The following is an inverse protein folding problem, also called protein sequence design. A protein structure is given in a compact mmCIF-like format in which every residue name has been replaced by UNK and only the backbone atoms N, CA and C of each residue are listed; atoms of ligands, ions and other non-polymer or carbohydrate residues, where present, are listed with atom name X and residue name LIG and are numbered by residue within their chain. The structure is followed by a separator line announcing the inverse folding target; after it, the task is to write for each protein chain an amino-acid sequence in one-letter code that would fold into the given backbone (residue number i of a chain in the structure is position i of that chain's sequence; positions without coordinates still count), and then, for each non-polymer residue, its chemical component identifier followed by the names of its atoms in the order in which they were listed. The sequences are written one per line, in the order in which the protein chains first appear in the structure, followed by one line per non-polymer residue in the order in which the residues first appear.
data_IF_154217750841
#
_entry.id   IF_154217750841
#
_cell.length_a   1.000
_cell.length_b   1.000
_cell.length_c   1.000
_cell.angle_alpha   90.00
_cell.angle_beta   90.00
_cell.angle_gamma   90.00
#
_symmetry.space_group_name_H-M   'P 1'
#
loop_
_entity.id
_entity.type
_entity.pdbx_description
1 polymer ?
#
# COMPACT_ATOMS: atom_id res chain seq x y z
N UNK A 1 10.07 14.37 6.16
CA UNK A 1 8.75 14.90 5.30
C UNK A 1 7.84 14.75 5.97
N UNK A 2 6.21 15.96 6.45
CA UNK A 2 5.62 15.34 7.11
C UNK A 2 4.67 14.88 6.34
N UNK A 3 3.72 13.42 7.06
CA UNK A 3 2.96 12.76 6.41
C UNK A 3 2.16 12.91 5.47
N UNK A 4 1.51 13.04 5.04
CA UNK A 4 0.20 13.72 4.16
C UNK A 4 -0.86 12.76 4.94
N UNK A 5 -2.33 13.21 5.22
CA UNK A 5 -3.53 12.75 6.03
C UNK A 5 -4.04 11.86 4.72
N UNK A 6 -4.11 10.85 5.07
CA UNK A 6 -4.72 9.45 3.83
C UNK A 6 -5.27 10.34 2.85
N UNK A 7 -5.23 9.50 1.36
CA UNK A 7 -6.11 9.51 0.48
C UNK A 7 -6.35 8.32 0.25
N UNK A 8 -7.74 8.17 0.02
CA UNK A 8 -8.68 7.10 -0.21
C UNK A 8 -9.55 7.81 -1.43
N UNK A 9 -9.28 6.96 -2.97
CA UNK A 9 -10.52 7.45 -3.85
C UNK A 9 -10.61 6.17 -4.39
N UNK A 10 -12.30 6.18 -4.54
CA UNK A 10 -12.82 4.88 -4.99
C UNK A 10 -12.76 4.51 -6.60
N UNK A 11 -12.66 3.49 -6.72
CA UNK A 11 -12.24 3.03 -7.88
C UNK A 11 -10.60 3.29 -8.23
N UNK A 12 -10.14 3.50 -7.20
CA UNK A 12 -8.53 4.10 -7.97
C UNK A 12 -7.84 2.46 -7.31
N UNK A 13 -7.12 2.12 -7.55
CA UNK A 13 -5.99 1.21 -7.08
C UNK A 13 -4.75 1.74 -5.86
N UNK A 14 -4.63 0.94 -4.63
CA UNK A 14 -4.22 1.79 -3.75
C UNK A 14 -2.55 0.80 -3.70
N UNK A 15 -1.17 0.76 -3.52
CA UNK A 15 -0.40 -0.01 -2.70
C UNK A 15 -0.95 0.22 -0.92
N UNK A 16 -0.56 -0.72 -0.26
CA UNK A 16 -0.97 -0.54 1.29
C UNK A 16 0.42 -1.66 1.57
N UNK A 17 0.89 -1.09 3.11
CA UNK A 17 1.43 -1.75 3.49
C UNK A 17 1.61 -1.62 5.19
N UNK A 18 1.52 -2.38 6.26
CA UNK A 18 1.62 -1.99 7.53
C UNK A 18 3.35 -2.94 8.06
N UNK A 19 3.31 -2.64 8.72
CA UNK A 19 4.33 -3.01 10.27
C UNK A 19 4.23 -3.61 11.02
N UNK A 20 4.51 -4.68 11.61
CA UNK A 20 4.91 -4.61 13.59
C UNK A 20 5.74 -3.99 13.82
N UNK A 21 5.19 -3.23 15.17
CA UNK A 21 5.97 -2.58 16.07
C UNK A 21 7.03 -2.61 16.53
N UNK A 22 8.47 -2.19 16.65
CA UNK A 22 9.73 -2.57 16.57
C UNK A 22 10.12 -3.57 15.50
N UNK A 23 9.50 -3.56 14.45
CA UNK A 23 9.77 -4.95 13.47
C UNK A 23 9.90 -5.88 14.22
N UNK A 24 8.97 -5.77 14.93
CA UNK A 24 8.86 -7.33 15.80
C UNK A 24 8.38 -8.87 14.93
N UNK A 25 8.39 -10.01 15.09
CA UNK A 25 7.86 -10.91 13.87
C UNK A 25 6.36 -11.19 14.29
N UNK A 26 5.75 -10.53 13.86
CA UNK A 26 3.93 -10.66 14.16
C UNK A 26 3.56 -11.80 13.27
N UNK A 27 4.17 -12.37 11.79
CA UNK A 27 3.76 -13.12 11.20
C UNK A 27 4.76 -14.33 10.76
N UNK A 28 5.62 -14.35 11.97
CA UNK A 28 6.76 -16.03 11.76
C UNK A 28 6.22 -16.77 11.73
N UNK A 29 5.27 -17.26 11.99
CA UNK A 29 4.57 -18.78 11.71
C UNK A 29 3.40 -18.79 10.94
N UNK A 30 3.10 -19.96 10.58
CA UNK A 30 2.32 -20.19 8.86
C UNK A 30 1.14 -20.01 9.66
N UNK A 31 0.35 -20.37 10.83
CA UNK A 31 -0.52 -21.05 11.79
C UNK A 31 -1.11 -19.18 11.67
N UNK A 32 -0.24 -18.39 12.30
CA UNK A 32 -0.24 -16.66 12.49
C UNK A 32 -0.55 -15.91 11.11
N UNK A 33 -0.23 -16.40 9.95
CA UNK A 33 -0.51 -16.12 8.39
C UNK A 33 -1.91 -16.48 8.24
N UNK A 34 -1.90 -17.40 8.34
CA UNK A 34 -3.69 -17.98 8.20
C UNK A 34 -4.31 -17.40 8.99
N UNK A 35 -4.64 -16.92 10.63
CA UNK A 35 -5.47 -16.30 10.56
C UNK A 35 -5.48 -14.57 10.23
N UNK A 36 -4.41 -14.43 10.21
CA UNK A 36 -4.37 -13.16 9.57
C UNK A 36 -5.41 -12.65 8.22
N UNK A 37 -4.71 -13.97 7.55
CA UNK A 37 -5.68 -14.03 5.64
C UNK A 37 -6.76 -14.31 5.60
N UNK A 38 -7.15 -15.12 6.82
CA UNK A 38 -8.32 -15.40 7.17
C UNK A 38 -9.66 -13.90 7.78
N UNK A 39 -8.99 -13.05 8.44
CA UNK A 39 -9.43 -11.78 8.69
C UNK A 39 -9.58 -10.90 7.87
N UNK A 40 -8.13 -10.28 7.04
CA UNK A 40 -8.44 -9.86 5.32
C UNK A 40 -9.31 -10.40 4.72
N UNK A 41 -9.55 -11.58 4.35
CA UNK A 41 -10.78 -12.08 3.66
C UNK A 41 -12.06 -11.81 3.67
N UNK A 42 -12.47 -11.88 5.19
CA UNK A 42 -13.57 -11.63 5.62
C UNK A 42 -13.77 -10.02 6.05
N UNK A 43 -13.00 -9.16 6.35
CA UNK A 43 -13.24 -7.48 6.35
C UNK A 43 -13.23 -6.93 4.15
N UNK A 44 -12.25 -7.40 3.88
CA UNK A 44 -12.31 -6.75 2.20
C UNK A 44 -13.66 -6.96 1.78
N UNK A 45 -14.18 -8.29 1.88
CA UNK A 45 -15.66 -8.85 1.29
C UNK A 45 -16.84 -7.74 2.00
N UNK A 46 -16.10 -7.82 3.62
CA UNK A 46 -17.55 -7.24 4.41
C UNK A 46 -17.79 -5.47 4.11
N UNK A 47 -16.46 -4.99 4.07
CA UNK A 47 -16.35 -3.47 3.39
C UNK A 47 -16.41 -3.37 1.61
N UNK A 48 -16.48 -3.94 0.97
CA UNK A 48 -16.10 -3.77 -0.69
C UNK A 48 -14.81 -3.12 -0.68
N UNK A 49 -13.58 -3.91 -0.14
CA UNK A 49 -12.30 -3.90 -0.71
C UNK A 49 -11.83 -5.08 -1.72
N UNK A 50 -11.78 -4.66 -3.00
CA UNK A 50 -11.30 -5.75 -3.55
C UNK A 50 -9.99 -5.94 -3.52
N UNK A 51 -9.20 -6.92 -2.95
CA UNK A 51 -7.73 -7.06 -2.99
C UNK A 51 -7.51 -7.71 -4.60
N UNK A 52 -6.55 -6.90 -4.99
CA UNK A 52 -6.19 -7.36 -6.27
C UNK A 52 -4.57 -8.20 -6.28
N UNK A 53 -4.04 -8.08 -5.08
CA UNK A 53 -2.28 -8.93 -4.63
C UNK A 53 -2.38 -8.93 -2.95
N UNK A 54 -1.50 -9.56 -2.74
CA UNK A 54 -0.98 -9.34 -1.16
C UNK A 54 0.31 -10.17 -1.37
N UNK A 55 1.15 -9.96 -0.27
CA UNK A 55 2.29 -10.47 0.30
C UNK A 55 2.31 -10.46 2.07
N UNK A 56 2.18 -11.96 2.48
CA UNK A 56 2.55 -11.64 4.20
C UNK A 56 3.35 -12.06 4.32
N UNK A 57 4.92 -11.10 4.28
CA UNK A 57 6.20 -11.14 5.06
C UNK A 57 6.34 -11.42 6.50
N UNK A 58 6.87 -12.04 7.00
CA UNK A 58 7.30 -12.42 8.81
C UNK A 58 7.31 -11.42 9.48
N UNK A 59 7.52 -10.19 9.34
CA UNK A 59 7.28 -8.78 10.23
C UNK A 59 6.31 -7.54 9.75
N UNK A 60 5.85 -8.04 8.54
CA UNK A 60 4.87 -6.87 7.94
C UNK A 60 4.01 -7.62 6.69
N UNK A 61 2.93 -6.70 6.10
CA UNK A 61 2.29 -7.11 4.85
C UNK A 61 2.46 -6.12 4.04
N UNK A 62 2.33 -6.35 2.86
CA UNK A 62 1.67 -5.52 1.64
C UNK A 62 0.58 -5.93 0.73
N UNK A 63 -0.46 -4.93 0.40
CA UNK A 63 -1.57 -5.50 -0.22
C UNK A 63 -1.60 -4.57 -1.40
N UNK A 64 -2.03 -4.46 -2.65
CA UNK A 64 -2.80 -4.12 -3.51
C UNK A 64 -3.98 -4.37 -3.89
N UNK A 65 -5.07 -2.80 -3.27
CA UNK A 65 -6.30 -3.01 -3.41
C UNK A 65 -7.09 -2.03 -4.14
N UNK A 66 -8.76 -1.85 -4.21
CA UNK A 66 -9.48 -1.08 -4.95
C UNK A 66 -10.40 -0.40 -3.64
N UNK A 67 -10.42 0.36 -3.03
CA UNK A 67 -11.88 0.85 -2.35
C UNK A 67 -13.08 0.56 -3.15
N UNK A 68 -14.03 0.08 -2.98
CA UNK A 68 -15.52 0.02 -3.74
C UNK A 68 -16.20 1.24 -2.90
N UNK A 69 -15.88 2.02 -1.72
CA UNK A 69 -16.76 2.37 -1.01
C UNK A 69 -15.44 3.56 -0.27
N UNK A 70 -15.91 4.89 -0.27
CA UNK A 70 -14.75 5.67 0.67
C UNK A 70 -14.10 5.43 2.12
N UNK A 71 -14.71 4.69 2.73
CA UNK A 71 -14.01 3.96 4.08
C UNK A 71 -13.94 2.83 4.12
N UNK A 72 -13.53 1.91 2.58
CA UNK A 72 -13.41 0.52 2.99
C UNK A 72 -12.21 0.10 3.06
N UNK A 73 -11.18 1.06 2.76
CA UNK A 73 -9.93 0.69 2.93
C UNK A 73 -9.64 0.60 4.36
N UNK A 74 -9.93 2.11 5.31
CA UNK A 74 -10.16 2.45 6.43
C UNK A 74 -11.07 1.41 7.56
N UNK A 75 -11.95 0.86 7.20
CA UNK A 75 -12.54 -0.30 7.86
C UNK A 75 -11.75 -1.72 7.91
N UNK A 76 -12.01 -2.15 6.20
CA UNK A 76 -11.31 -3.77 6.41
C UNK A 76 -10.18 -3.52 7.02
N UNK A 77 -9.32 -2.58 7.42
CA UNK A 77 -7.39 -2.86 7.45
C UNK A 77 -7.46 -2.42 9.37
N UNK A 78 -8.34 -1.63 9.41
CA UNK A 78 -8.87 -1.48 10.90
C UNK A 78 -9.24 -2.63 11.86
N UNK A 79 -10.72 -3.17 11.37
CA UNK A 79 -10.97 -4.50 11.99
C UNK A 79 -9.96 -5.90 11.13
N UNK A 80 -9.31 -5.61 10.73
CA UNK A 80 -8.66 -7.27 9.81
C UNK A 80 -7.12 -6.76 11.27
N UNK A 81 -6.67 -5.65 11.27
CA UNK A 81 -5.21 -5.22 12.10
C UNK A 81 -5.67 -5.27 13.46
N UNK A 82 -6.87 -4.97 14.12
CA UNK A 82 -7.36 -4.63 15.12
C UNK A 82 -7.69 -6.19 15.74
N UNK A 83 -8.70 -7.02 15.27
CA UNK A 83 -8.81 -8.56 15.66
C UNK A 83 -7.61 -9.27 15.42
N UNK A 84 -6.72 -9.24 14.69
CA UNK A 84 -5.09 -9.24 14.83
C UNK A 84 -4.58 -9.21 15.75
N UNK A 85 -4.33 -8.24 15.87
CA UNK A 85 -3.22 -7.54 17.46
C UNK A 85 -4.11 -8.27 18.43
N UNK A 86 -5.35 -8.19 18.52
CA UNK A 86 -5.60 -9.23 19.96
C UNK A 86 -5.52 -10.48 19.65
N UNK A 87 -5.45 -11.16 18.41
CA UNK A 87 -5.16 -12.50 18.73
C UNK A 87 -3.80 -12.69 19.09
N UNK A 88 -2.86 -12.12 18.35
CA UNK A 88 -1.69 -12.45 18.31
C UNK A 88 -1.38 -11.53 19.86
N UNK A 89 -1.71 -11.03 20.89
CA UNK A 89 -1.69 -10.80 22.02
C UNK A 89 -1.93 -11.95 22.92
N UNK A 90 -2.77 -12.19 23.00
CA UNK A 90 -3.34 -13.61 23.92
C UNK A 90 -2.81 -14.98 23.27
N UNK A 91 -2.24 -15.59 22.21
CA UNK A 91 -1.27 -16.07 21.84
C UNK A 91 -0.03 -16.11 22.16
N UNK A 92 0.43 -15.32 22.51
CA UNK A 92 1.70 -14.86 22.96
C UNK A 92 1.38 -14.06 24.45
N UNK A 93 0.91 -14.24 25.36
CA UNK A 93 0.79 -13.64 26.58
C UNK A 93 1.46 -12.36 26.39
N UNK A 94 1.07 -11.23 25.44
CA UNK A 94 1.58 -9.97 25.74
C UNK A 94 0.74 -9.19 25.47
N UNK A 95 1.20 -7.57 25.50
CA UNK A 95 -0.30 -6.67 25.76
C UNK A 95 0.87 -5.22 25.18
N UNK A 96 -0.16 -4.46 24.77
CA UNK A 96 0.51 -3.07 23.96
C UNK A 96 0.35 -2.97 22.35
N UNK A 97 0.92 -2.12 21.69
CA UNK A 97 0.66 -2.31 20.13
C UNK A 97 1.21 -3.27 19.30
N UNK A 98 0.67 -4.18 18.71
CA UNK A 98 0.96 -5.06 17.51
C UNK A 98 1.68 -4.24 16.48
N UNK A 99 0.90 -3.02 16.13
CA UNK A 99 1.59 -2.57 14.69
C UNK A 99 1.89 -1.31 15.05
N UNK A 100 3.35 -1.01 14.18
CA UNK A 100 4.24 0.49 14.20
C UNK A 100 3.13 1.55 14.57
N UNK A 101 1.85 1.88 14.31
CA UNK A 101 1.16 2.51 13.65
C UNK A 101 -0.13 2.37 13.07
N UNK A 102 -0.45 2.93 11.93
CA UNK A 102 -1.26 3.51 10.93
C UNK A 102 -0.60 2.80 9.98
N UNK A 103 -1.00 2.15 8.93
CA UNK A 103 -1.03 1.76 7.95
C UNK A 103 -0.62 2.61 6.76
N UNK A 104 0.27 2.34 5.45
CA UNK A 104 0.61 3.49 4.94
C UNK A 104 0.23 2.99 3.76
N UNK A 105 -0.17 3.83 2.79
CA UNK A 105 -0.93 3.91 1.27
C UNK A 105 -0.61 4.71 0.34
N UNK A 106 -0.89 4.42 -0.90
CA UNK A 106 -0.54 5.48 -1.89
C UNK A 106 -1.41 5.03 -2.99
N UNK A 107 -2.30 5.79 -3.95
CA UNK A 107 -3.21 5.73 -5.02
C UNK A 107 -2.01 5.70 -5.92
N UNK A 108 -2.51 4.43 -7.45
CA UNK A 108 -1.53 4.45 -8.34
C UNK A 108 -2.74 4.32 -9.70
N UNK A 109 -1.85 4.57 -10.75
CA UNK A 109 -2.28 4.71 -12.04
C UNK A 109 -2.49 3.48 -12.64
N UNK A 110 -3.23 3.46 -13.77
CA UNK A 110 -3.24 2.24 -14.29
C UNK A 110 -1.55 1.34 -14.39
N UNK A 111 -0.94 2.40 -15.13
CA UNK A 111 0.41 1.35 -15.56
C UNK A 111 1.29 0.76 -13.79
N UNK A 112 1.51 1.85 -12.84
CA UNK A 112 1.61 1.48 -11.50
C UNK A 112 1.08 0.38 -10.85
N UNK A 113 0.01 0.19 -11.00
CA UNK A 113 -0.98 -1.06 -10.54
C UNK A 113 -0.05 -1.73 -10.46
N UNK A 114 0.42 -2.06 -11.87
CA UNK A 114 1.25 -3.58 -12.14
C UNK A 114 2.94 -3.46 -11.46
N UNK A 115 2.98 -2.65 -11.55
CA UNK A 115 4.34 -2.23 -11.07
C UNK A 115 3.93 -2.54 -9.82
N UNK A 116 3.44 -2.13 -8.42
CA UNK A 116 2.83 -2.58 -7.55
C UNK A 116 2.55 -4.04 -7.42
N UNK A 117 1.56 -4.70 -8.47
CA UNK A 117 1.56 -6.04 -7.98
C UNK A 117 3.14 -6.68 -8.09
N UNK A 118 3.88 -6.95 -9.14
CA UNK A 118 4.91 -7.01 -9.26
C UNK A 118 6.10 -7.04 -7.98
N UNK A 119 5.77 -5.70 -7.55
CA UNK A 119 6.70 -5.69 -6.33
C UNK A 119 6.02 -6.21 -5.07
N UNK A 120 5.12 -6.01 -4.51
CA UNK A 120 4.49 -7.21 -3.81
C UNK A 120 4.63 -8.43 -3.44
N UNK A 121 4.61 -9.13 -5.29
CA UNK A 121 5.06 -10.36 -5.36
C UNK A 121 5.95 -11.17 -5.29
N UNK A 122 7.18 -10.20 -5.64
CA UNK A 122 8.39 -10.33 -5.65
C UNK A 122 9.48 -10.34 -4.11
N UNK A 123 8.71 -9.79 -3.40
CA UNK A 123 8.51 -9.31 -2.20
C UNK A 123 9.86 -10.14 -1.20
N UNK A 124 9.33 -11.66 -1.12
CA UNK A 124 10.02 -12.74 -0.57
C UNK A 124 10.73 -12.88 -2.05
N UNK A 125 11.13 -13.00 -2.82
CA UNK A 125 12.33 -13.06 -3.43
C UNK A 125 13.46 -12.09 -3.28
N UNK A 126 12.52 -10.89 -3.78
CA UNK A 126 13.72 -9.57 -2.99
C UNK A 126 14.70 -9.78 -1.85
N UNK A 127 13.53 -10.47 -0.65
CA UNK A 127 14.41 -10.84 0.46
C UNK A 127 15.44 -11.64 0.43
N UNK A 128 15.37 -12.73 -0.48
CA UNK A 128 15.92 -14.14 -0.29
C UNK A 128 15.50 -14.88 -0.25
N UNK A 129 14.54 -15.00 0.45
CA UNK A 129 13.53 -15.85 1.32
C UNK A 129 13.25 -17.43 0.13
N UNK A 130 12.87 -17.12 -1.04
CA UNK A 130 12.28 -18.36 -1.75
C UNK A 130 13.05 -17.49 -3.10
N UNK A 131 13.64 -18.53 -4.29
CA UNK A 131 13.92 -18.33 -5.68
C UNK A 131 12.90 -17.47 -6.87
N UNK A 132 11.51 -18.40 -5.89
CA UNK A 132 10.65 -18.02 -7.02
C UNK A 132 9.13 -17.35 -6.26
N UNK A 133 8.03 -16.37 -6.78
CA UNK A 133 7.58 -15.98 -5.96
C UNK A 133 5.81 -16.47 -5.60
N UNK A 134 6.15 -17.46 -6.50
CA UNK A 134 4.94 -18.80 -6.41
C UNK A 134 5.36 -19.88 -5.01
N UNK A 135 6.37 -19.98 -4.50
CA UNK A 135 6.91 -20.77 -3.85
C UNK A 135 6.61 -19.79 -2.18
N UNK A 136 6.70 -18.90 -2.06
CA UNK A 136 5.99 -17.93 -0.61
C UNK A 136 4.19 -18.50 -0.80
N UNK A 137 4.62 -18.91 0.36
CA UNK A 137 3.00 -20.04 0.56
C UNK A 137 1.95 -18.77 1.23
N UNK A 138 1.58 -17.65 1.35
CA UNK A 138 1.22 -16.77 1.74
C UNK A 138 1.35 -15.47 0.88
N UNK A 139 1.41 -15.26 -0.46
CA UNK A 139 1.05 -14.64 -1.26
C UNK A 139 0.24 -14.90 -2.40
N UNK A 140 -0.17 -13.50 -3.13
CA UNK A 140 -1.26 -14.06 -4.45
C UNK A 140 -0.69 -14.56 -5.17
N UNK A 141 0.41 -14.73 -5.56
CA UNK A 141 1.70 -15.08 -6.53
C UNK A 141 1.26 -16.43 -6.98
N UNK A 142 1.06 -17.49 -6.18
CA UNK A 142 0.29 -18.73 -6.13
C UNK A 142 -0.46 -18.86 -7.08
N UNK A 143 -1.46 -17.69 -6.79
CA UNK A 143 -3.03 -17.74 -7.44
C UNK A 143 -2.94 -16.96 -8.84
N UNK A 144 -2.20 -16.02 -8.85
CA UNK A 144 -1.80 -15.47 -9.97
C UNK A 144 -0.97 -16.42 -10.97
N UNK A 145 -0.45 -17.91 -11.17
CA UNK A 145 0.48 -18.30 -11.93
C UNK A 145 -0.54 -19.55 -11.89
N UNK A 146 -2.09 -19.60 -11.55
CA UNK A 146 -2.39 -21.31 -11.46
C UNK A 146 -1.87 -22.17 -10.40
N UNK A 147 -1.44 -22.26 -9.64
CA UNK A 147 -1.33 -22.65 -8.53
C UNK A 147 -1.54 -23.12 -7.30
N UNK A 148 -1.90 -23.91 -6.41
CA UNK A 148 -2.80 -24.15 -5.73
C UNK A 148 -4.00 -23.82 -5.26
N UNK A 149 -4.56 -23.92 -4.33
CA UNK A 149 -6.23 -23.60 -4.11
C UNK A 149 -6.34 -22.73 -4.46
N UNK A 150 -7.75 -22.08 -5.04
CA UNK A 150 -8.19 -20.71 -5.02
C UNK A 150 -8.09 -20.05 -4.05
N UNK A 151 -7.67 -18.97 -4.27
CA UNK A 151 -8.02 -17.71 -2.79
C UNK A 151 -9.61 -16.97 -3.11
N UNK A 152 -10.41 -17.46 -2.55
CA UNK A 152 -11.52 -16.96 -2.63
C UNK A 152 -11.58 -15.68 -2.26
N UNK A 153 -10.58 -14.68 -1.46
CA UNK A 153 -10.31 -13.32 -1.25
C UNK A 153 -9.59 -12.71 -1.93
N UNK A 154 -9.23 -13.33 -3.22
CA UNK A 154 -8.91 -12.10 -4.63
C UNK A 154 -9.59 -12.14 -5.67
N UNK A 155 -9.64 -10.68 -5.57
CA UNK A 155 -10.66 -9.83 -6.93
C UNK A 155 -9.55 -10.10 -8.62
N UNK A 156 -9.46 -11.49 -9.39
CA UNK A 156 -8.90 -11.45 -10.70
C UNK A 156 -9.23 -11.02 -11.37
N UNK A 157 -10.55 -10.04 -11.53
CA UNK A 157 -10.92 -9.54 -13.03
C UNK A 157 -10.01 -9.24 -13.85
N UNK A 158 -9.67 -7.85 -12.97
CA UNK A 158 -8.55 -6.89 -13.53
C UNK A 158 -7.38 -7.24 -13.76
N UNK A 159 -6.70 -8.36 -13.19
CA UNK A 159 -5.75 -9.37 -13.59
C UNK A 159 -5.78 -10.17 -15.22
N UNK A 160 -7.17 -10.78 -15.05
CA UNK A 160 -7.60 -11.75 -16.16
C UNK A 160 -7.78 -11.00 -17.46
N UNK A 161 -8.24 -9.84 -17.00
CA UNK A 161 -7.98 -9.06 -18.41
C UNK A 161 -6.77 -8.32 -18.97
N UNK A 162 -5.85 -8.64 -18.34
CA UNK A 162 -4.77 -8.14 -19.08
C UNK A 162 -3.58 -8.95 -19.03
N UNK A 163 -3.51 -10.27 -18.58
CA UNK A 163 -2.40 -11.11 -18.34
C UNK A 163 -3.18 -12.46 -18.09
N UNK A 164 -2.23 -13.27 -18.73
CA UNK A 164 -2.34 -14.79 -19.01
C UNK A 164 -1.37 -15.14 -17.62
N UNK A 165 -1.30 -16.59 -17.04
CA UNK A 165 -0.34 -17.19 -16.40
C UNK A 165 1.12 -17.04 -17.28
N UNK A 166 1.31 -17.32 -17.95
CA UNK A 166 2.37 -17.06 -19.13
C UNK A 166 3.34 -15.72 -18.94
N UNK A 167 2.59 -14.87 -19.64
CA UNK A 167 2.68 -13.54 -19.50
C UNK A 167 3.32 -12.64 -18.57
N UNK A 168 2.32 -13.15 -17.41
CA UNK A 168 2.73 -12.45 -16.02
C UNK A 168 3.77 -13.20 -15.73
N UNK A 169 4.49 -14.79 -15.31
CA UNK A 169 5.72 -15.10 -15.08
C UNK A 169 6.48 -14.23 -16.28
N UNK A 170 6.60 -14.25 -17.19
CA UNK A 170 7.53 -13.47 -18.08
C UNK A 170 7.84 -11.71 -17.24
N UNK A 171 6.36 -11.51 -16.81
CA UNK A 171 6.83 -10.26 -16.27
C UNK A 171 7.62 -10.02 -15.15
N UNK A 172 7.06 -10.88 -13.94
CA UNK A 172 7.69 -11.14 -12.78
C UNK A 172 9.26 -11.40 -13.21
N UNK A 173 9.95 -12.59 -14.15
CA UNK A 173 10.36 -12.75 -14.46
C UNK A 173 11.80 -11.93 -14.58
N UNK A 174 11.13 -10.80 -15.99
CA UNK A 174 11.62 -9.24 -16.04
C UNK A 174 12.35 -8.53 -14.71
N UNK A 175 12.24 -8.60 -13.65
CA UNK A 175 12.59 -8.04 -12.39
C UNK A 175 12.28 -6.72 -12.24
N UNK A 176 12.48 -5.94 -11.11
CA UNK A 176 12.17 -4.78 -11.26
C UNK A 176 13.60 -3.68 -11.20
N UNK A 177 13.33 -2.74 -11.41
CA UNK A 177 13.80 -1.31 -12.09
C UNK A 177 13.98 -0.68 -10.23
N UNK A 178 15.26 -0.81 -10.29
CA UNK A 178 15.62 0.05 -8.69
C UNK A 178 14.81 1.47 -8.87
N UNK A 179 14.34 2.48 -9.41
CA UNK A 179 13.81 3.76 -9.68
C UNK A 179 12.38 3.04 -9.84
N UNK A 180 11.73 2.15 -10.29
CA UNK A 180 10.21 1.79 -9.50
C UNK A 180 9.94 1.11 -8.20
N UNK A 181 11.23 0.59 -7.64
CA UNK A 181 11.30 -0.17 -6.61
C UNK A 181 11.67 1.60 -5.05
N UNK A 182 12.14 2.13 -5.63
CA UNK A 182 12.71 3.44 -4.66
C UNK A 182 11.29 4.45 -5.13
N UNK A 183 10.71 4.67 -5.83
CA UNK A 183 8.79 5.11 -6.39
C UNK A 183 8.04 4.91 -5.40
N UNK A 184 7.93 3.21 -5.32
CA UNK A 184 6.32 2.75 -4.70
C UNK A 184 6.86 2.99 -3.32
N UNK A 185 8.10 3.00 -2.85
CA UNK A 185 8.72 2.89 -1.35
C UNK A 185 8.09 4.13 -0.78
N UNK A 186 8.59 5.85 -1.60
CA UNK A 186 8.68 7.05 -1.48
C UNK A 186 7.35 7.21 -1.37
N UNK A 187 6.64 7.14 -2.08
CA UNK A 187 4.92 7.66 -2.47
C UNK A 187 4.26 6.72 -1.05
N UNK A 188 4.53 5.55 -1.23
CA UNK A 188 3.80 4.86 -0.05
C UNK A 188 3.70 5.53 1.21
N UNK A 189 5.01 5.52 1.18
CA UNK A 189 5.50 6.37 2.93
C UNK A 189 5.00 7.68 2.87
N UNK A 190 4.89 8.41 1.89
CA UNK A 190 4.96 9.88 2.14
C UNK A 190 3.04 9.83 2.25
N UNK A 191 2.55 9.06 1.73
CA UNK A 191 0.79 9.24 1.12
C UNK A 191 0.65 9.73 -0.03
N UNK A 192 1.31 9.66 -0.75
CA UNK A 192 1.53 10.85 -2.54
C UNK A 192 0.76 9.71 -3.23
N UNK A 193 0.28 10.03 -4.68
CA UNK A 193 -0.18 9.13 -5.23
C UNK A 193 1.05 8.76 -6.47
N UNK A 194 1.04 7.83 -7.03
CA UNK A 194 2.43 7.24 -7.66
C UNK A 194 1.49 7.08 -9.20
N UNK A 195 2.18 7.92 -10.15
CA UNK A 195 1.52 7.82 -11.36
C UNK A 195 2.22 9.01 -12.13
N UNK A 196 1.55 9.10 -13.45
CA UNK A 196 1.33 10.65 -14.43
C UNK A 196 0.93 12.19 -13.97
N UNK A 197 1.43 13.05 -14.24
CA UNK A 197 1.30 13.82 -13.67
C UNK A 197 -0.11 14.49 -13.97
N UNK A 198 -0.74 14.24 -14.81
CA UNK A 198 -2.27 13.87 -15.59
C UNK A 198 -3.05 13.46 -14.25
N UNK A 199 -2.64 11.94 -13.82
CA UNK A 199 -3.63 11.28 -12.75
C UNK A 199 -3.10 11.82 -11.64
N UNK A 200 -2.14 12.32 -11.11
CA UNK A 200 -1.94 13.73 -9.89
C UNK A 200 -2.88 14.85 -10.24
N UNK A 201 -2.64 15.33 -11.29
CA UNK A 201 -3.45 16.23 -11.13
C UNK A 201 -5.22 16.06 -10.90
N UNK A 202 -5.41 15.09 -11.72
CA UNK A 202 -7.21 14.61 -11.79
C UNK A 202 -7.33 13.91 -10.60
N UNK A 203 -6.27 13.33 -9.74
CA UNK A 203 -6.86 13.09 -7.98
C UNK A 203 -6.97 14.88 -7.12
N UNK A 204 -5.51 15.61 -7.54
CA UNK A 204 -5.91 16.73 -7.14
C UNK A 204 -7.28 17.85 -7.11
N UNK A 205 -7.79 17.69 -8.13
CA UNK A 205 -9.15 18.20 -8.49
C UNK A 205 -10.25 17.11 -7.70
N UNK A 206 -10.40 15.64 -7.91
CA UNK A 206 -11.49 15.05 -6.88
C UNK A 206 -11.30 15.03 -5.04
N UNK A 207 -9.88 15.46 -4.67
CA UNK A 207 -9.98 15.95 -3.30
C UNK A 207 -9.67 16.69 -2.83
N UNK A 208 -9.68 17.86 -3.55
CA UNK A 208 -9.37 19.27 -2.79
C UNK A 208 -8.27 19.60 -2.77
N UNK A 209 -7.17 18.69 -2.79
CA UNK A 209 -6.04 18.84 -2.55
C UNK A 209 -4.70 19.09 -2.91
N UNK A 210 -3.95 19.57 -2.21
CA UNK A 210 -2.95 19.42 -3.18
C UNK A 210 -1.86 18.01 -2.94
N UNK A 211 -1.27 17.57 -3.97
CA UNK A 211 -0.72 15.87 -3.85
C UNK A 211 0.15 15.79 -4.43
N UNK A 212 0.52 17.13 -5.03
CA UNK A 212 2.14 17.22 -6.15
C UNK A 212 3.16 17.18 -4.83
N UNK A 213 4.96 16.29 -5.06
CA UNK A 213 5.62 16.84 -4.33
C UNK A 213 6.03 18.61 -4.20
N UNK A 214 6.03 18.87 -3.04
CA UNK A 214 6.31 20.78 -2.81
C UNK A 214 8.02 20.59 -2.65
N UNK A 215 8.99 21.30 -3.54
CA UNK A 215 10.26 21.38 -2.63
C UNK A 215 10.14 22.41 -1.26
N UNK A 216 10.67 21.19 -0.92
CA UNK A 216 11.01 21.45 0.75
C UNK A 216 12.01 22.77 0.68
N UNK A 217 11.58 23.82 2.07
CA UNK A 217 12.16 24.69 1.71
C UNK A 217 11.02 25.86 3.16
N UNK A 218 11.89 26.65 4.18
CA UNK A 218 11.21 27.55 5.12
C UNK A 218 10.23 28.23 3.91
N UNK A 219 9.07 28.92 4.18
CA UNK A 219 8.11 29.54 3.26
C UNK A 219 9.24 30.87 3.08
N UNK A 220 9.39 31.82 1.95
CA UNK A 220 10.36 32.76 2.14
C UNK A 220 9.81 33.37 2.69
N UNK A 221 10.02 34.83 3.79
CA UNK A 221 9.46 35.89 4.79
C UNK A 221 8.58 36.44 2.84
N UNK A 222 7.51 36.34 3.06
CA UNK A 222 6.60 37.14 1.58
C UNK A 222 7.23 39.11 2.70
N UNK A 223 8.05 39.44 1.69
CA UNK A 223 8.01 41.07 2.33
C UNK A 223 7.15 41.64 2.11
N UNK A 224 6.45 42.46 3.37
CA UNK A 224 5.49 42.89 3.72
C UNK A 224 5.45 44.26 3.09
N UNK A 225 5.26 44.54 1.65
CA UNK A 225 5.13 45.91 0.79
C UNK A 225 4.67 46.71 1.43
N UNK A 226 3.82 46.79 2.68
CA UNK A 226 2.99 47.49 3.36
C UNK A 226 3.66 48.39 4.25
N UNK A 227 5.17 47.84 4.64
CA UNK A 227 6.02 48.65 5.31
C UNK A 227 6.62 49.46 4.94
N UNK A 228 7.09 49.28 3.67
CA UNK A 228 7.57 50.60 2.51
C UNK A 228 6.71 52.04 2.18
N UNK A 229 5.42 52.04 2.11
CA UNK A 229 4.48 52.94 2.20
C UNK A 229 4.72 54.00 3.07
N UNK A 230 5.39 53.79 4.61
CA UNK A 230 4.38 54.26 5.65
C UNK A 230 5.83 54.93 6.43
N UNK A 231 7.07 54.87 5.18
CA UNK A 231 8.32 55.52 5.62
C UNK A 231 8.68 56.54 4.24
N UNK A 232 7.58 56.96 3.55
CA UNK A 232 7.75 57.44 2.23
C UNK A 232 7.15 58.83 2.47
N UNK A 233 6.31 59.09 3.51
CA UNK A 233 5.32 60.45 4.15
C UNK A 233 6.24 61.05 5.18
N UNK A 234 7.00 61.37 5.79
CA UNK A 234 7.87 61.61 6.20
C UNK A 234 9.43 62.38 6.01
N UNK A 235 9.04 63.29 5.13
CA UNK A 235 9.81 64.20 4.43
C UNK A 235 9.64 65.36 3.81
#
# INVERSE_FOLDING_TARGET
MARLSRIVVVNIPHHVTQRGNARQFILAGDGERLVYLNLLRKYVQLHELSLLGYCLMSNHVHFVVVPRKPDALALSLKQTHGRYASYWNAAHRSSGHVWQGRFYSCPLDSYHLWVALRYVELNPVRAGLVAEAESWPRSSAAAHFGSGEPDTGLDMEMWRMRWSMETWREYLAAGEAESEIAAIRQCTHTGRPLGTPEFIYTLEQATLRRLAPQKGGRPGHAMDHRAQAILAFEK
#
